data_IF_306572737230
#
_entry.id   IF_306572737230
#
_cell.length_a   1.000
_cell.length_b   1.000
_cell.length_c   1.000
_cell.angle_alpha   90.00
_cell.angle_beta   90.00
_cell.angle_gamma   90.00
#
_symmetry.space_group_name_H-M   'P 1'
#
loop_
_entity.id
_entity.type
_entity.pdbx_description
1 polymer ?
#
# COMPACT_ATOMS: atom_id res chain seq x y z
N UNK A 1 -20.56 -18.03 -18.37
CA UNK A 1 -21.03 -16.07 -18.44
C UNK A 1 -21.00 -16.24 -19.71
N UNK A 2 -21.84 -14.52 -20.35
CA UNK A 2 -22.03 -14.03 -21.23
C UNK A 2 -21.32 -13.31 -21.27
N UNK A 3 -19.76 -12.87 -21.88
CA UNK A 3 -19.39 -11.56 -22.05
C UNK A 3 -19.69 -10.35 -22.25
N UNK A 4 -21.24 -10.75 -22.62
CA UNK A 4 -22.17 -9.70 -23.36
C UNK A 4 -23.34 -9.48 -22.86
N UNK A 5 -24.32 -8.76 -22.41
CA UNK A 5 -25.61 -8.27 -22.99
C UNK A 5 -26.03 -7.48 -24.41
N UNK A 6 -27.83 -7.54 -24.49
CA UNK A 6 -27.81 -7.41 -25.47
C UNK A 6 -29.34 -7.27 -25.01
N UNK A 7 -29.97 -6.13 -25.61
CA UNK A 7 -31.59 -5.71 -25.68
C UNK A 7 -32.06 -4.32 -26.38
N UNK A 8 -32.92 -4.14 -26.16
CA UNK A 8 -33.28 -2.78 -26.92
C UNK A 8 -33.11 -1.56 -26.28
N UNK A 9 -32.46 -0.53 -26.75
CA UNK A 9 -32.81 1.30 -26.53
C UNK A 9 -33.39 1.88 -27.05
N UNK A 10 -33.45 2.65 -26.39
CA UNK A 10 -33.77 4.37 -27.12
C UNK A 10 -33.05 5.06 -27.01
N UNK A 11 -32.44 5.83 -27.66
CA UNK A 11 -30.76 6.94 -28.15
C UNK A 11 -31.32 7.88 -28.68
N UNK A 12 -30.83 9.17 -27.98
CA UNK A 12 -30.90 10.62 -29.11
C UNK A 12 -29.54 10.94 -29.32
N UNK A 13 -29.71 11.55 -30.56
CA UNK A 13 -28.40 11.78 -30.90
C UNK A 13 -28.25 13.22 -30.29
N UNK A 14 -26.98 13.33 -29.82
CA UNK A 14 -26.61 14.60 -28.68
C UNK A 14 -26.93 14.41 -26.98
N UNK A 15 -27.27 13.62 -26.84
CA UNK A 15 -27.79 12.56 -25.28
C UNK A 15 -26.76 11.88 -25.03
N UNK A 16 -26.43 11.78 -23.56
CA UNK A 16 -25.88 10.98 -23.27
C UNK A 16 -26.65 9.68 -22.54
N UNK A 17 -27.96 10.20 -22.15
CA UNK A 17 -28.70 9.59 -21.86
C UNK A 17 -29.34 8.39 -22.90
N UNK A 18 -29.47 6.88 -22.07
CA UNK A 18 -29.81 6.37 -23.02
C UNK A 18 -30.99 5.50 -22.33
N UNK A 19 -32.08 5.25 -22.62
CA UNK A 19 -33.25 4.13 -22.33
C UNK A 19 -33.26 3.12 -22.53
N UNK A 20 -33.21 1.82 -21.82
CA UNK A 20 -32.87 0.28 -21.73
C UNK A 20 -34.02 -0.53 -21.36
N UNK A 21 -35.25 -0.72 -22.09
CA UNK A 21 -36.44 -1.15 -21.83
C UNK A 21 -35.92 -2.53 -21.87
N UNK A 22 -36.78 -2.60 -20.56
CA UNK A 22 -37.39 -4.16 -19.89
C UNK A 22 -35.85 -4.59 -19.47
N UNK A 23 -34.98 -3.52 -18.98
CA UNK A 23 -33.43 -3.67 -18.19
C UNK A 23 -33.81 -4.11 -16.64
N UNK A 24 -32.73 -4.87 -16.14
CA UNK A 24 -32.74 -4.44 -14.53
C UNK A 24 -31.36 -4.82 -14.40
N UNK A 25 -30.60 -3.08 -14.76
CA UNK A 25 -29.30 -2.78 -15.06
C UNK A 25 -28.65 -2.52 -13.65
N UNK A 26 -29.69 -2.53 -12.83
CA UNK A 26 -28.95 -2.33 -11.13
C UNK A 26 -28.52 -3.76 -10.53
N UNK A 27 -28.95 -4.85 -11.23
CA UNK A 27 -28.21 -5.99 -11.38
C UNK A 27 -26.67 -6.24 -11.29
N UNK A 28 -25.88 -5.87 -10.91
CA UNK A 28 -24.44 -5.43 -10.98
C UNK A 28 -23.59 -6.99 -12.09
N UNK A 29 -24.64 -7.96 -12.51
CA UNK A 29 -24.24 -8.90 -13.39
C UNK A 29 -24.89 -8.50 -15.28
N UNK A 30 -25.66 -7.19 -15.23
CA UNK A 30 -25.89 -7.02 -16.30
C UNK A 30 -25.82 -6.01 -16.83
N UNK A 31 -24.96 -4.59 -16.07
CA UNK A 31 -24.10 -4.01 -16.21
C UNK A 31 -23.78 -3.29 -15.07
N UNK A 32 -22.25 -2.95 -15.57
CA UNK A 32 -21.40 -1.56 -13.83
C UNK A 32 -21.13 -0.48 -14.71
N UNK A 33 -20.95 0.29 -13.97
CA UNK A 33 -20.27 2.10 -14.25
C UNK A 33 -18.76 1.45 -15.08
N UNK A 34 -18.59 2.24 -16.43
CA UNK A 34 -17.59 1.06 -16.63
C UNK A 34 -17.68 0.36 -17.48
N UNK A 35 -18.33 -0.71 -17.96
CA UNK A 35 -19.06 -1.27 -19.08
C UNK A 35 -19.14 -0.43 -20.51
N UNK A 36 -18.60 -1.11 -21.40
CA UNK A 36 -19.33 -0.63 -22.77
C UNK A 36 -20.63 -0.88 -23.16
N UNK A 37 -21.15 0.32 -23.79
CA UNK A 37 -22.50 0.07 -24.62
C UNK A 37 -21.63 -0.10 -25.99
N UNK A 38 -22.53 -0.40 -27.00
CA UNK A 38 -22.78 0.02 -28.58
C UNK A 38 -24.01 -0.66 -28.88
N UNK A 39 -24.42 0.01 -30.42
CA UNK A 39 -25.11 -0.30 -31.07
C UNK A 39 -25.24 -1.22 -32.00
N UNK A 40 -24.14 -1.16 -32.48
CA UNK A 40 -23.42 -1.58 -34.01
C UNK A 40 -22.14 -1.78 -34.53
N UNK A 41 -21.44 -2.18 -33.21
CA UNK A 41 -19.87 -2.36 -32.86
C UNK A 41 -19.11 -1.47 -33.49
N UNK A 42 -19.75 -0.57 -34.31
CA UNK A 42 -18.87 0.96 -34.94
C UNK A 42 -18.55 1.83 -34.03
N UNK A 43 -19.25 1.73 -33.25
CA UNK A 43 -18.64 3.07 -31.77
C UNK A 43 -18.81 2.12 -30.23
N UNK A 44 -18.22 2.97 -29.61
CA UNK A 44 -18.25 2.27 -27.88
C UNK A 44 -18.18 3.56 -27.21
N UNK A 45 -19.29 3.30 -26.25
CA UNK A 45 -19.21 4.29 -25.07
C UNK A 45 -19.38 4.17 -23.67
N UNK A 46 -18.41 4.74 -22.73
CA UNK A 46 -18.52 3.34 -21.66
C UNK A 46 -19.75 4.55 -20.80
N UNK A 47 -20.20 3.01 -20.04
CA UNK A 47 -21.15 3.64 -19.25
C UNK A 47 -20.78 4.40 -17.88
N UNK A 48 -21.36 5.65 -18.10
CA UNK A 48 -20.71 6.61 -16.82
C UNK A 48 -21.32 6.43 -15.46
N UNK A 49 -23.04 6.25 -15.72
CA UNK A 49 -23.87 5.98 -14.22
C UNK A 49 -24.65 5.02 -14.52
N UNK A 50 -25.11 4.39 -14.18
CA UNK A 50 -26.95 3.50 -13.88
C UNK A 50 -27.45 4.32 -13.21
N UNK A 51 -28.60 5.22 -13.91
CA UNK A 51 -29.82 5.69 -13.68
C UNK A 51 -30.71 4.53 -13.01
N UNK A 52 -31.11 3.63 -13.28
CA UNK A 52 -31.95 2.90 -12.64
C UNK A 52 -31.98 1.66 -13.28
N UNK A 53 -33.21 1.26 -13.12
CA UNK A 53 -32.92 -0.87 -13.86
C UNK A 53 -32.77 -0.31 -15.80
N UNK A 54 -33.42 0.43 -16.08
CA UNK A 54 -33.97 1.00 -17.61
C UNK A 54 -33.43 2.34 -18.20
N UNK A 55 -32.21 2.89 -16.99
CA UNK A 55 -31.26 4.10 -17.29
C UNK A 55 -30.06 4.04 -17.43
N UNK A 56 -29.36 4.69 -18.60
CA UNK A 56 -27.75 4.89 -18.72
C UNK A 56 -27.65 6.06 -19.06
N UNK A 57 -26.36 6.55 -18.11
CA UNK A 57 -25.75 7.81 -18.99
C UNK A 57 -24.50 7.03 -19.03
N UNK A 58 -24.17 7.78 -20.36
CA UNK A 58 -22.76 7.31 -21.21
C UNK A 58 -21.88 8.58 -20.92
N UNK A 59 -20.35 8.55 -21.35
CA UNK A 59 -19.37 9.20 -20.80
C UNK A 59 -19.22 10.25 -21.75
N UNK A 60 -19.93 10.01 -22.85
CA UNK A 60 -20.37 11.40 -23.95
C UNK A 60 -21.15 11.15 -24.40
N UNK A 61 -22.03 12.32 -24.91
CA UNK A 61 -23.42 12.12 -25.91
C UNK A 61 -23.30 11.86 -27.01
N UNK A 62 -24.15 10.76 -27.48
CA UNK A 62 -24.61 9.84 -28.13
C UNK A 62 -24.35 10.05 -29.72
N UNK A 63 -23.28 9.66 -30.94
CA UNK A 63 -23.22 10.85 -31.81
C UNK A 63 -24.11 9.88 -33.40
N UNK A 64 -24.67 8.62 -32.69
CA UNK A 64 -25.78 8.05 -33.89
C UNK A 64 -26.75 9.09 -34.18
N UNK A 65 -27.65 8.58 -35.16
CA UNK A 65 -29.01 8.77 -35.32
C UNK A 65 -30.13 8.45 -34.42
N UNK A 66 -31.09 9.09 -33.86
CA UNK A 66 -31.82 9.20 -32.63
C UNK A 66 -32.62 8.47 -32.92
N UNK A 67 -33.04 6.94 -32.17
CA UNK A 67 -34.11 6.02 -33.00
C UNK A 67 -34.14 5.26 -31.41
N UNK A 68 -35.38 4.63 -31.50
CA UNK A 68 -36.29 3.98 -30.37
C UNK A 68 -36.32 2.64 -30.73
N UNK A 69 -36.06 1.82 -29.69
CA UNK A 69 -36.14 0.14 -29.87
C UNK A 69 -35.00 -0.58 -31.17
N UNK A 70 -33.93 0.14 -30.79
CA UNK A 70 -32.90 -0.33 -31.93
C UNK A 70 -32.19 -1.43 -30.57
N UNK A 71 -31.36 -2.39 -31.48
CA UNK A 71 -30.74 -3.06 -30.71
C UNK A 71 -29.37 -3.06 -30.17
N UNK A 72 -29.06 -3.01 -28.57
CA UNK A 72 -27.68 -2.45 -28.27
C UNK A 72 -26.86 -3.93 -27.78
N UNK A 73 -25.69 -3.74 -27.45
CA UNK A 73 -24.89 -4.68 -26.61
C UNK A 73 -24.40 -3.83 -25.31
N UNK A 74 -24.24 -4.81 -24.30
CA UNK A 74 -23.33 -4.27 -23.35
C UNK A 74 -22.06 -5.02 -22.62
N UNK A 75 -20.69 -4.81 -23.42
CA UNK A 75 -19.88 -5.12 -23.11
C UNK A 75 -19.14 -5.46 -21.71
N UNK A 76 -19.40 -6.61 -20.95
CA UNK A 76 -19.10 -6.53 -19.42
C UNK A 76 -17.29 -6.81 -19.48
N UNK A 77 -16.45 -5.41 -20.03
CA UNK A 77 -15.26 -5.51 -19.98
C UNK A 77 -14.70 -4.80 -18.54
N UNK A 78 -15.45 -3.64 -18.01
CA UNK A 78 -15.65 -3.06 -16.75
C UNK A 78 -14.30 -2.22 -16.70
N UNK A 79 -13.84 -1.60 -18.05
CA UNK A 79 -12.29 -0.53 -17.99
C UNK A 79 -12.93 0.65 -17.57
N UNK A 80 -13.72 0.30 -16.28
CA UNK A 80 -13.73 1.91 -15.57
C UNK A 80 -12.56 2.86 -15.55
N UNK A 81 -12.47 4.06 -16.69
CA UNK A 81 -11.52 4.68 -15.91
C UNK A 81 -10.82 4.77 -14.66
N UNK A 82 -9.92 4.61 -13.94
CA UNK A 82 -9.80 5.22 -12.52
C UNK A 82 -9.51 6.69 -12.95
N UNK A 83 -10.24 7.34 -12.32
CA UNK A 83 -9.95 8.97 -12.75
C UNK A 83 -8.88 9.37 -12.15
N UNK A 84 -7.80 10.55 -12.27
CA UNK A 84 -7.09 10.42 -11.65
C UNK A 84 -7.04 10.60 -10.07
N UNK A 85 -8.51 11.50 -9.86
CA UNK A 85 -9.16 11.15 -7.73
C UNK A 85 -9.04 10.16 -7.56
N UNK A 86 -9.67 8.81 -8.11
CA UNK A 86 -9.93 7.42 -7.47
C UNK A 86 -8.63 6.88 -7.52
N UNK A 87 -7.35 7.56 -8.02
CA UNK A 87 -6.32 6.66 -7.92
C UNK A 87 -5.66 7.78 -6.92
N UNK A 88 -5.65 8.80 -6.88
CA UNK A 88 -5.05 9.81 -5.31
C UNK A 88 -5.80 9.56 -4.41
N UNK A 89 -6.97 9.04 -4.03
CA UNK A 89 -7.79 8.28 -3.12
C UNK A 89 -7.29 7.41 -2.87
N UNK A 90 -6.76 6.43 -3.90
CA UNK A 90 -5.90 4.79 -2.94
C UNK A 90 -4.45 5.42 -3.04
N UNK A 91 -3.83 6.56 -3.35
CA UNK A 91 -2.45 6.56 -2.75
C UNK A 91 -2.63 7.06 -1.64
N UNK A 92 -3.56 7.72 -1.67
CA UNK A 92 -3.48 8.93 -0.27
C UNK A 92 -3.83 7.72 1.36
N UNK A 93 -4.80 6.42 0.65
CA UNK A 93 -4.94 5.59 1.85
C UNK A 93 -4.15 4.51 1.80
N UNK A 94 -3.23 4.25 0.47
CA UNK A 94 -1.69 3.69 1.20
C UNK A 94 -0.69 4.49 2.03
N UNK A 95 -0.54 5.73 1.17
CA UNK A 95 0.14 6.31 2.19
C UNK A 95 0.06 6.78 3.62
N UNK A 96 -1.75 6.82 4.32
CA UNK A 96 -2.14 6.95 5.27
C UNK A 96 -1.56 5.68 6.07
N UNK A 97 -2.10 4.26 5.36
CA UNK A 97 -1.67 3.21 6.08
C UNK A 97 -0.09 2.97 6.48
N UNK A 98 0.64 3.37 5.13
CA UNK A 98 2.14 3.73 5.50
C UNK A 98 2.54 4.16 6.98
N UNK A 99 1.62 5.40 6.15
CA UNK A 99 2.33 6.95 7.66
C UNK A 99 1.73 6.05 9.20
N UNK A 100 0.57 5.62 9.10
CA UNK A 100 0.06 4.88 10.57
C UNK A 100 1.16 3.85 11.23
N UNK A 101 2.85 3.18 9.98
CA UNK A 101 3.97 2.81 10.63
C UNK A 101 4.94 3.68 11.11
N UNK A 102 5.00 4.97 10.30
CA UNK A 102 5.56 6.05 11.18
C UNK A 102 4.52 7.09 12.00
N UNK A 103 3.65 7.00 12.77
CA UNK A 103 2.54 8.00 13.05
C UNK A 103 3.33 8.60 14.19
N UNK A 104 3.38 9.65 14.42
CA UNK A 104 3.59 10.19 15.86
C UNK A 104 2.77 11.34 16.15
N UNK A 105 1.88 11.05 17.05
CA UNK A 105 0.69 11.48 17.81
C UNK A 105 0.40 10.70 19.08
N UNK A 106 0.50 11.70 20.44
CA UNK A 106 0.27 11.71 21.35
C UNK A 106 1.88 11.69 22.22
N UNK A 107 1.78 12.08 23.27
CA UNK A 107 3.19 12.24 24.40
C UNK A 107 4.10 11.08 23.88
N UNK A 108 4.25 9.34 23.63
CA UNK A 108 4.84 8.62 23.23
C UNK A 108 4.92 8.12 22.27
N UNK A 109 6.65 8.14 21.39
CA UNK A 109 6.20 7.98 20.22
C UNK A 109 7.09 6.42 20.06
N UNK A 110 6.41 5.33 19.84
CA UNK A 110 6.93 4.40 20.14
C UNK A 110 7.37 3.71 18.31
N UNK A 111 8.50 3.17 18.16
CA UNK A 111 8.83 2.16 16.46
C UNK A 111 8.45 1.26 17.23
N UNK A 112 7.79 0.08 16.76
CA UNK A 112 7.39 -1.46 16.65
C UNK A 112 8.32 -1.84 15.56
N UNK A 113 9.02 -2.96 15.69
CA UNK A 113 9.65 -3.67 14.85
C UNK A 113 9.89 -5.51 15.06
N UNK A 114 8.74 -6.13 14.53
CA UNK A 114 8.80 -7.27 14.08
C UNK A 114 9.53 -8.04 13.48
N UNK A 115 10.45 -9.25 14.16
CA UNK A 115 11.33 -10.09 13.34
C UNK A 115 10.17 -11.45 13.31
N UNK A 116 10.14 -12.23 12.70
CA UNK A 116 9.51 -12.99 12.04
C UNK A 116 10.23 -14.45 13.01
N UNK A 117 11.68 -14.26 12.99
CA UNK A 117 12.21 -15.60 13.70
C UNK A 117 13.68 -15.38 14.47
N UNK A 118 13.79 -16.05 15.18
CA UNK A 118 15.30 -15.43 15.73
C UNK A 118 16.24 -14.89 15.17
N UNK A 119 16.81 -15.44 13.95
CA UNK A 119 17.83 -15.49 13.14
C UNK A 119 18.15 -14.57 12.30
N UNK A 120 16.18 -13.70 12.39
CA UNK A 120 15.76 -12.77 11.45
C UNK A 120 16.56 -11.01 11.90
N UNK A 121 15.82 -10.37 11.29
CA UNK A 121 16.53 -9.13 11.73
C UNK A 121 15.84 -7.68 11.83
N UNK A 122 15.46 -7.12 12.97
CA UNK A 122 14.91 -5.55 13.13
C UNK A 122 15.43 -4.90 13.92
N UNK A 123 15.65 -3.59 13.38
CA UNK A 123 16.54 -2.59 13.40
C UNK A 123 16.72 -1.36 12.75
N UNK A 124 17.54 -0.49 13.43
CA UNK A 124 17.56 1.01 12.34
C UNK A 124 19.66 0.79 11.62
N UNK A 125 19.14 1.38 10.55
CA UNK A 125 20.74 1.20 10.18
C UNK A 125 21.31 2.54 9.24
N UNK A 126 22.26 2.64 10.37
CA UNK A 126 23.08 4.18 10.52
C UNK A 126 24.28 4.14 8.68
N UNK A 127 23.98 5.24 7.99
CA UNK A 127 25.07 5.16 6.99
C UNK A 127 25.26 6.49 6.55
N UNK A 128 26.31 6.44 5.77
CA UNK A 128 26.95 8.04 5.31
C UNK A 128 27.53 7.84 4.10
N UNK A 129 26.58 8.31 2.47
CA UNK A 129 27.14 8.06 1.24
C UNK A 129 26.64 6.47 1.43
N UNK A 130 25.85 6.11 0.99
CA UNK A 130 25.79 4.41 0.98
C UNK A 130 26.58 3.49 1.76
N UNK A 131 27.56 4.11 2.75
CA UNK A 131 28.30 3.19 3.46
C UNK A 131 27.99 3.01 4.55
N UNK A 132 27.58 1.70 5.37
CA UNK A 132 26.92 1.28 6.26
C UNK A 132 28.15 1.87 7.68
N UNK A 133 27.73 1.90 8.66
CA UNK A 133 28.27 2.53 10.11
C UNK A 133 28.17 1.73 11.00
N UNK A 134 26.89 1.73 11.21
CA UNK A 134 26.54 1.51 12.94
C UNK A 134 24.99 0.97 12.67
N UNK A 135 24.77 -0.26 13.32
CA UNK A 135 23.03 -0.45 13.19
C UNK A 135 22.89 -1.17 14.65
N UNK A 136 21.37 -0.86 14.88
CA UNK A 136 20.84 -1.01 16.40
C UNK A 136 19.52 -1.60 16.13
N UNK A 137 19.44 -2.71 17.03
CA UNK A 137 18.24 -3.77 17.10
C UNK A 137 18.74 -5.02 17.27
N UNK A 138 17.82 -5.98 17.14
CA UNK A 138 17.88 -7.51 17.26
C UNK A 138 18.30 -8.05 15.62
N UNK A 139 19.63 -8.66 15.90
CA UNK A 139 20.26 -9.43 14.81
C UNK A 139 20.94 -10.72 15.30
N UNK A 140 20.20 -11.60 14.00
CA UNK A 140 20.61 -13.08 14.43
C UNK A 140 20.82 -13.41 15.38
N UNK A 141 20.23 -13.60 16.45
CA UNK A 141 19.49 -13.52 17.52
C UNK A 141 18.03 -12.72 18.60
N UNK A 142 17.81 -13.07 19.85
CA UNK A 142 16.83 -12.28 20.49
C UNK A 142 17.20 -11.10 21.00
N UNK A 143 18.82 -10.90 20.74
CA UNK A 143 19.54 -9.70 21.67
C UNK A 143 19.56 -8.67 21.29
N UNK A 144 19.70 -7.53 22.45
CA UNK A 144 19.21 -6.24 21.62
C UNK A 144 20.94 -6.07 21.56
N UNK A 145 21.62 -5.44 20.25
CA UNK A 145 22.36 -5.31 19.85
C UNK A 145 22.89 -3.48 19.25
N UNK A 146 23.78 -2.94 19.61
CA UNK A 146 24.27 -1.76 18.62
C UNK A 146 26.04 -3.06 17.66
N UNK A 147 25.82 -2.75 16.43
CA UNK A 147 26.80 -3.45 15.72
C UNK A 147 27.75 -2.32 14.59
N UNK A 148 28.72 -2.56 15.02
CA UNK A 148 30.07 -1.50 13.76
C UNK A 148 29.95 -2.46 12.54
N UNK A 149 29.55 -2.06 10.98
CA UNK A 149 30.33 -2.00 10.35
C UNK A 149 32.04 -1.20 10.65
N UNK A 150 33.12 -2.37 10.16
CA UNK A 150 34.59 -1.85 10.12
C UNK A 150 34.78 -1.39 8.53
N UNK A 151 34.61 -2.16 7.22
CA UNK A 151 34.95 -1.81 5.90
C UNK A 151 33.81 -0.82 5.50
N UNK A 152 31.98 -0.97 5.91
CA UNK A 152 31.24 0.30 5.83
C UNK A 152 30.19 -0.69 4.48
N UNK A 153 30.68 -2.10 4.38
CA UNK A 153 29.86 -2.74 3.21
C UNK A 153 29.14 -3.06 3.59
N UNK A 154 28.38 -3.67 4.57
CA UNK A 154 27.30 -4.14 5.35
C UNK A 154 27.04 -5.31 5.51
N UNK A 155 28.14 -6.19 5.22
CA UNK A 155 28.64 -7.59 5.61
C UNK A 155 29.60 -8.38 6.55
N UNK A 156 30.07 -6.81 7.33
CA UNK A 156 31.06 -7.22 8.22
C UNK A 156 30.60 -6.71 9.80
N UNK A 157 29.53 -6.96 10.11
CA UNK A 157 29.18 -6.23 11.49
C UNK A 157 29.68 -7.09 12.81
N UNK A 158 30.06 -6.19 13.42
CA UNK A 158 30.57 -6.66 15.14
C UNK A 158 29.75 -6.33 16.15
N UNK A 159 29.82 -7.16 17.46
CA UNK A 159 29.02 -6.47 18.37
C UNK A 159 29.83 -5.49 19.14
N UNK A 160 29.22 -4.36 19.41
CA UNK A 160 30.26 -3.03 20.11
C UNK A 160 29.36 -3.34 21.44
N UNK A 161 27.87 -3.38 21.53
CA UNK A 161 27.39 -3.74 23.02
C UNK A 161 26.22 -4.74 22.46
N UNK A 162 25.90 -5.84 23.17
CA UNK A 162 24.75 -6.53 23.18
C UNK A 162 24.32 -6.84 24.72
N UNK A 163 22.99 -6.80 24.84
CA UNK A 163 21.69 -6.90 26.38
C UNK A 163 21.42 -8.24 25.86
N UNK A 164 21.29 -9.42 26.60
CA UNK A 164 21.20 -11.15 26.38
C UNK A 164 19.50 -10.03 26.68
N UNK A 165 18.85 -11.13 25.98
CA UNK A 165 17.12 -10.70 26.31
C UNK A 165 16.89 -11.46 27.30
N UNK A 166 17.29 -12.70 27.23
CA UNK A 166 17.26 -13.90 28.25
C UNK A 166 17.56 -13.26 29.91
N UNK A 167 18.50 -12.85 30.16
CA UNK A 167 18.98 -12.27 31.81
C UNK A 167 19.33 -11.10 31.93
N UNK A 168 19.28 -10.33 30.95
CA UNK A 168 19.48 -8.89 30.72
C UNK A 168 21.18 -8.41 31.28
N UNK A 169 21.81 -9.46 30.82
CA UNK A 169 23.75 -9.40 31.25
C UNK A 169 23.28 -8.75 29.99
N UNK A 170 24.49 -6.95 29.78
CA UNK A 170 25.27 -6.05 29.08
C UNK A 170 26.53 -6.86 29.12
N UNK A 171 27.01 -6.70 27.63
CA UNK A 171 28.36 -7.07 27.04
C UNK A 171 28.75 -5.80 26.35
N UNK A 172 30.09 -5.25 26.82
CA UNK A 172 30.65 -4.70 25.79
C UNK A 172 31.94 -4.46 25.20
N UNK A 173 32.12 -4.59 24.08
CA UNK A 173 33.69 -4.68 23.09
C UNK A 173 34.57 -3.87 23.09
N UNK A 174 35.66 -3.63 23.29
CA UNK A 174 36.58 -2.27 22.56
C UNK A 174 36.14 -1.45 23.56
N UNK A 175 36.20 -1.40 24.66
CA UNK A 175 35.92 -0.43 25.66
C UNK A 175 37.35 0.30 25.74
N UNK A 176 37.65 1.57 25.44
CA UNK A 176 38.75 2.27 25.86
C UNK A 176 38.55 3.14 26.76
N UNK A 177 39.29 3.17 28.14
CA UNK A 177 38.80 4.44 29.05
C UNK A 177 39.96 5.03 29.07
N UNK A 178 39.79 6.21 28.70
CA UNK A 178 40.79 7.34 28.37
C UNK A 178 40.78 8.07 29.73
N UNK A 179 40.42 8.07 30.97
CA UNK A 179 40.95 8.53 31.91
C UNK A 179 41.26 7.29 32.90
N UNK A 180 42.37 7.54 33.51
CA UNK A 180 43.40 6.54 34.30
C UNK A 180 42.60 6.55 35.60
N UNK A 181 42.01 7.11 36.21
CA UNK A 181 41.55 7.44 37.13
C UNK A 181 40.07 6.17 37.21
N UNK A 182 39.56 5.84 36.37
CA UNK A 182 38.44 4.89 36.61
C UNK A 182 39.11 3.76 36.89
N UNK A 183 38.96 2.81 38.09
CA UNK A 183 39.42 1.31 38.36
C UNK A 183 37.90 0.85 38.18
N UNK A 184 38.19 -0.51 37.82
CA UNK A 184 37.04 -1.56 37.83
C UNK A 184 36.06 -1.67 38.71
N UNK A 185 36.24 -1.23 39.93
CA UNK A 185 35.21 -0.63 41.18
C UNK A 185 34.59 0.35 41.01
N UNK A 186 34.79 0.97 39.55
CA UNK A 186 34.19 2.45 40.04
C UNK A 186 33.30 2.36 38.90
N UNK A 187 33.03 1.20 38.17
CA UNK A 187 31.86 1.08 37.18
C UNK A 187 31.14 0.02 37.47
N UNK A 188 31.14 -0.18 38.28
CA UNK A 188 29.95 -1.30 39.24
C UNK A 188 29.89 -1.09 40.69
N UNK A 189 28.66 -0.60 41.03
CA UNK A 189 28.34 -0.25 42.05
C UNK A 189 28.29 -1.05 43.23
N UNK A 190 28.85 -1.66 44.34
CA UNK A 190 28.75 -2.65 45.33
C UNK A 190 27.57 -3.07 45.34
N UNK A 191 27.43 -4.61 45.07
CA UNK A 191 26.19 -5.68 44.76
C UNK A 191 25.45 -5.66 43.68
N UNK A 192 26.03 -4.82 42.45
CA UNK A 192 25.75 -5.25 40.88
C UNK A 192 26.04 -6.68 40.62
N UNK A 193 25.79 -8.01 41.37
CA UNK A 193 26.08 -8.78 40.31
C UNK A 193 24.91 -10.15 39.83
#
# INVERSE_FOLDING_TARGET
MSSYRIGLATVTNGSASVAIAGAELTKGANARVGDLFTRDWSAFYEIAAIGGDEALTLDRPYAGATATGVTYAILKVSVARHTAAAVLEQVGALATATASVLSVSGDDKLLSLDKAEAAGAAGLLLQRGGAHRFRLGLFGSDDLKIQRSPSGSGNDYVDVLSIAQATGALTLTGVTLANPAVTGAALFAAGSA
#
